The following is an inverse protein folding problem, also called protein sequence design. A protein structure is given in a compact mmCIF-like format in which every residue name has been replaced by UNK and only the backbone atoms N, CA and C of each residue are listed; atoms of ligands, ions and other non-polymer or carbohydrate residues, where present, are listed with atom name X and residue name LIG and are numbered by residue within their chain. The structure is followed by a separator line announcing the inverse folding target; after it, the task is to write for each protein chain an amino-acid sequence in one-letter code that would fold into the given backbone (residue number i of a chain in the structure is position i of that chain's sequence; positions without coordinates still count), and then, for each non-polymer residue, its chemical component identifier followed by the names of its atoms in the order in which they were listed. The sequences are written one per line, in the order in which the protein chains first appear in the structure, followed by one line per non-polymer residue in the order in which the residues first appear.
data_IF_795492899949
#
_entry.id   IF_795492899949
#
_cell.length_a   1.000
_cell.length_b   1.000
_cell.length_c   1.000
_cell.angle_alpha   90.00
_cell.angle_beta   90.00
_cell.angle_gamma   90.00
#
_symmetry.space_group_name_H-M   'P 1'
#
loop_
_entity.id
_entity.type
_entity.pdbx_description
1 polymer ?
#
# COMPACT_ATOMS: atom_id res chain seq x y z
N UNK A 1 -1.75 37.38 -4.74
CA UNK A 1 -0.99 36.95 -3.95
C UNK A 1 -1.19 35.31 -3.10
N UNK A 2 -0.79 34.22 -3.87
CA UNK A 2 -1.40 32.99 -3.02
C UNK A 2 -0.69 32.92 -1.93
N UNK A 3 -1.98 32.74 -0.72
CA UNK A 3 -1.66 32.34 0.03
C UNK A 3 -0.90 30.99 0.15
N UNK A 4 -0.32 30.41 1.27
CA UNK A 4 -0.48 29.12 1.32
C UNK A 4 -1.22 28.32 2.67
N UNK A 5 -1.86 27.29 2.58
CA UNK A 5 -2.66 27.24 3.69
C UNK A 5 -1.98 26.92 4.96
N UNK A 6 -2.77 26.95 6.24
CA UNK A 6 -1.87 26.96 7.21
C UNK A 6 -1.83 25.22 7.47
N UNK A 7 -0.83 25.19 8.18
CA UNK A 7 -0.86 23.93 8.52
C UNK A 7 -1.33 22.92 8.96
N UNK A 8 -2.85 23.43 9.85
CA UNK A 8 -4.03 22.89 10.58
C UNK A 8 -4.97 23.15 9.54
N UNK A 9 -4.85 23.36 8.56
CA UNK A 9 -6.01 23.21 7.50
C UNK A 9 -5.28 21.89 6.28
N UNK A 10 -4.00 21.83 6.49
CA UNK A 10 -3.34 20.73 5.48
C UNK A 10 -4.12 19.82 6.48
N UNK A 11 -3.56 19.29 7.71
CA UNK A 11 -3.68 18.17 8.60
C UNK A 11 -5.22 17.68 8.12
N UNK A 12 -6.39 18.71 8.58
CA UNK A 12 -7.56 18.93 8.87
C UNK A 12 -8.18 18.06 7.14
N UNK A 13 -7.75 18.53 5.81
CA UNK A 13 -7.54 17.74 4.56
C UNK A 13 -7.15 16.61 4.93
N UNK A 14 -5.82 16.31 5.19
CA UNK A 14 -5.28 14.95 5.41
C UNK A 14 -6.22 14.09 6.14
N UNK A 15 -7.05 14.36 6.96
CA UNK A 15 -7.68 13.42 8.22
C UNK A 15 -9.17 13.32 7.13
N UNK A 16 -9.36 14.32 6.78
CA UNK A 16 -10.48 13.93 5.63
C UNK A 16 -10.17 13.12 5.00
N UNK A 17 -9.81 13.30 3.96
CA UNK A 17 -9.00 12.37 2.64
C UNK A 17 -8.97 10.53 3.24
N UNK A 18 -8.13 10.80 4.63
CA UNK A 18 -8.58 9.37 5.59
C UNK A 18 -9.29 8.90 5.73
N UNK A 19 -10.07 9.41 6.46
CA UNK A 19 -11.62 9.03 7.04
C UNK A 19 -12.73 8.54 5.19
N UNK A 20 -12.52 9.16 4.30
CA UNK A 20 -13.04 8.33 3.28
C UNK A 20 -12.92 7.42 2.92
N UNK A 21 -11.04 7.85 2.55
CA UNK A 21 -10.79 6.04 2.33
C UNK A 21 -11.11 5.20 3.10
N UNK A 22 -11.08 5.27 4.01
CA UNK A 22 -11.48 4.14 5.19
C UNK A 22 -12.94 3.46 5.08
N UNK A 23 -13.80 4.69 4.67
CA UNK A 23 -15.18 4.45 4.73
C UNK A 23 -15.81 3.99 3.48
N UNK A 24 -14.37 4.36 2.33
CA UNK A 24 -15.46 4.09 0.84
C UNK A 24 -14.41 3.64 0.13
N UNK A 25 -13.50 3.66 0.02
CA UNK A 25 -12.33 3.03 -0.91
C UNK A 25 -11.65 1.65 -0.01
N UNK A 26 -11.40 1.72 0.92
CA UNK A 26 -10.63 0.25 1.58
C UNK A 26 -11.45 -0.53 1.87
N UNK A 27 -13.14 -0.97 1.81
CA UNK A 27 -13.78 -1.85 1.06
C UNK A 27 -13.74 -2.63 0.31
N UNK A 28 -13.42 -1.75 -0.93
CA UNK A 28 -13.55 -2.20 -2.32
C UNK A 28 -12.33 -2.94 -2.53
N UNK A 29 -10.53 -2.10 -2.01
CA UNK A 29 -9.66 -2.83 -1.94
C UNK A 29 -9.03 -4.04 -0.84
N UNK A 30 -9.77 -4.22 -0.50
CA UNK A 30 -9.48 -5.25 0.93
C UNK A 30 -10.44 -6.49 -0.33
N UNK A 31 -11.69 -6.64 -1.05
CA UNK A 31 -12.34 -7.05 -1.97
C UNK A 31 -11.38 -7.59 -3.31
N UNK A 32 -10.73 -6.63 -3.90
CA UNK A 32 -9.95 -6.69 -5.16
C UNK A 32 -8.50 -6.89 -4.12
N UNK A 33 -7.87 -6.92 -3.16
CA UNK A 33 -7.07 -7.79 -2.94
C UNK A 33 -7.37 -9.51 -2.33
N UNK A 34 -8.31 -9.77 -2.28
CA UNK A 34 -9.02 -11.32 -2.07
C UNK A 34 -8.82 -11.96 -3.75
N UNK A 35 -9.35 -10.99 -4.54
CA UNK A 35 -9.81 -11.04 -5.89
C UNK A 35 -8.26 -11.48 -6.60
N UNK A 36 -7.22 -10.81 -6.00
CA UNK A 36 -6.03 -11.17 -6.56
C UNK A 36 -5.42 -12.64 -5.79
N UNK A 37 -5.88 -12.98 -5.06
CA UNK A 37 -5.31 -14.04 -4.22
C UNK A 37 -4.60 -13.33 -2.97
N UNK A 38 -4.44 -12.39 -2.24
CA UNK A 38 -4.32 -12.03 -0.92
C UNK A 38 -5.12 -12.92 -0.15
N UNK A 39 -4.26 -13.61 1.03
CA UNK A 39 -5.32 -14.39 2.36
C UNK A 39 -5.35 -13.05 2.91
N UNK A 40 -6.51 -13.50 3.76
CA UNK A 40 -6.58 -12.91 5.49
C UNK A 40 -6.09 -14.16 6.05
N UNK A 41 -5.44 -13.67 7.02
CA UNK A 41 -4.56 -14.92 8.17
C UNK A 41 -5.14 -14.98 9.07
N UNK A 42 -5.74 -13.78 9.54
CA UNK A 42 -6.82 -13.21 10.81
C UNK A 42 -7.79 -12.87 10.72
N UNK A 43 -9.05 -14.04 10.81
CA UNK A 43 -10.51 -13.13 10.67
C UNK A 43 -10.58 -11.52 11.30
N UNK A 44 -9.80 -12.17 12.55
CA UNK A 44 -10.16 -10.41 13.87
C UNK A 44 -9.08 -9.50 13.41
N UNK A 45 -7.78 -9.59 12.35
CA UNK A 45 -7.38 -8.27 12.23
C UNK A 45 -7.88 -8.29 10.38
N UNK A 46 -8.89 -7.66 10.12
CA UNK A 46 -9.43 -7.06 8.83
C UNK A 46 -8.43 -6.23 8.22
N UNK A 47 -7.32 -5.82 8.54
CA UNK A 47 -6.89 -4.92 8.08
C UNK A 47 -5.08 -5.42 7.46
N UNK A 48 -5.07 -6.90 7.87
CA UNK A 48 -3.81 -7.67 7.19
C UNK A 48 -4.10 -8.79 6.33
N UNK A 49 -2.59 -8.62 5.31
CA UNK A 49 -3.69 -9.98 4.01
C UNK A 49 -1.71 -10.08 3.74
N UNK A 50 -1.87 -11.44 3.18
CA UNK A 50 -0.66 -12.62 2.93
C UNK A 50 -1.17 -12.74 1.75
N UNK A 51 0.07 -12.55 0.91
CA UNK A 51 0.66 -13.59 -0.61
C UNK A 51 1.54 -14.24 -0.48
N UNK A 52 1.49 -15.50 -1.15
CA UNK A 52 2.91 -16.43 -0.98
C UNK A 52 2.60 -17.02 -2.29
N UNK A 53 4.67 -16.64 -2.36
CA UNK A 53 4.75 -17.17 -3.68
C UNK A 53 5.02 -18.83 -3.96
N UNK A 54 3.97 -19.11 -5.15
CA UNK A 54 4.03 -20.21 -5.33
C UNK A 54 5.38 -20.98 -5.59
N UNK A 55 6.45 -20.14 -6.12
CA UNK A 55 7.77 -20.97 -6.67
C UNK A 55 8.84 -21.60 -5.13
N UNK A 56 8.81 -20.17 -3.99
CA UNK A 56 10.21 -19.61 -3.21
C UNK A 56 9.30 -20.31 -2.36
N UNK A 57 7.92 -20.48 -1.80
CA UNK A 57 7.05 -20.10 -0.53
C UNK A 57 7.27 -18.40 0.06
N UNK A 58 8.29 -17.20 -0.67
CA UNK A 58 8.12 -16.52 -0.21
C UNK A 58 6.99 -15.64 0.30
N UNK A 59 6.81 -14.59 1.20
CA UNK A 59 5.38 -14.34 1.89
C UNK A 59 5.55 -12.65 1.69
N UNK A 60 4.59 -12.11 1.00
CA UNK A 60 3.96 -10.74 1.14
C UNK A 60 3.35 -10.40 2.20
N UNK A 61 3.34 -9.36 2.76
CA UNK A 61 2.85 -8.96 4.03
C UNK A 61 1.86 -7.79 3.92
N UNK A 62 0.67 -7.71 3.30
CA UNK A 62 0.49 -6.26 3.87
C UNK A 62 -0.93 -6.00 4.50
N UNK A 63 -0.42 -4.62 5.00
CA UNK A 63 -0.99 -3.79 6.12
C UNK A 63 -1.87 -2.41 5.65
N UNK A 64 -2.70 -2.26 5.93
CA UNK A 64 -3.72 -1.25 5.64
C UNK A 64 -3.52 -0.57 6.91
N UNK A 65 -2.82 0.31 7.55
CA UNK A 65 -2.65 1.07 8.49
C UNK A 65 -3.75 2.51 8.61
N UNK A 66 -3.65 2.99 9.64
CA UNK A 66 -4.38 4.68 9.11
C UNK A 66 -4.03 5.22 8.67
N UNK A 67 -2.64 5.72 8.54
CA UNK A 67 -2.58 6.96 7.33
C UNK A 67 -1.63 5.85 5.84
N UNK A 68 -1.53 4.65 6.11
CA UNK A 68 -0.47 4.12 4.58
C UNK A 68 -0.93 2.63 4.39
N UNK A 69 -0.67 1.78 3.56
CA UNK A 69 -0.83 0.64 3.00
C UNK A 69 0.42 0.21 3.01
N UNK A 70 1.40 -0.46 3.03
CA UNK A 70 2.32 -1.15 3.24
C UNK A 70 2.47 -2.26 2.97
N UNK A 71 3.88 -3.15 1.95
CA UNK A 71 3.23 -3.97 1.97
C UNK A 71 5.10 -4.35 1.68
N UNK A 72 4.72 -5.18 3.21
CA UNK A 72 6.58 -6.54 3.45
C UNK A 72 6.97 -7.38 2.98
N UNK A 73 7.96 -7.64 2.22
CA UNK A 73 8.49 -9.42 1.83
C UNK A 73 9.31 -9.90 2.85
N UNK A 74 8.91 -11.43 3.19
CA UNK A 74 9.35 -11.76 4.07
C UNK A 74 9.89 -12.95 2.85
N UNK A 75 11.16 -13.08 3.02
CA UNK A 75 12.36 -14.66 2.48
C UNK A 75 12.03 -15.45 3.61
N UNK A 76 11.76 -16.37 2.95
CA UNK A 76 11.25 -17.86 4.47
C UNK A 76 12.45 -18.08 4.49
N UNK A 77 13.62 -18.32 3.67
CA UNK A 77 14.96 -19.22 3.85
C UNK A 77 15.70 -18.51 5.18
N UNK A 78 15.98 -17.07 4.85
CA UNK A 78 16.93 -16.09 5.55
C UNK A 78 15.83 -15.58 6.40
N UNK A 79 14.82 -15.46 6.92
CA UNK A 79 14.10 -14.44 7.83
C UNK A 79 13.82 -13.20 7.60
N UNK A 80 14.60 -13.08 6.13
CA UNK A 80 14.74 -11.40 6.05
C UNK A 80 13.78 -10.75 5.85
N UNK A 81 13.12 -9.51 6.32
CA UNK A 81 12.11 -8.83 6.22
C UNK A 81 12.83 -7.03 5.41
N UNK A 82 11.59 -6.97 4.69
CA UNK A 82 11.32 -5.76 3.73
C UNK A 82 10.50 -4.70 3.23
N UNK A 83 10.30 -3.60 3.77
CA UNK A 83 9.33 -2.82 2.95
C UNK A 83 9.57 -2.56 1.69
N UNK A 84 8.72 -2.89 1.01
CA UNK A 84 9.17 -2.54 -0.39
C UNK A 84 7.52 -2.16 -1.37
N UNK A 85 6.94 -1.76 -0.50
CA UNK A 85 6.23 -0.54 -0.88
C UNK A 85 5.39 0.25 0.73
N UNK A 86 5.33 1.26 0.17
CA UNK A 86 4.40 2.20 1.48
C UNK A 86 3.40 3.37 1.03
N UNK A 87 2.50 2.79 0.56
CA UNK A 87 1.33 4.05 -0.01
C UNK A 87 0.52 4.60 1.01
N UNK A 88 0.75 5.77 1.21
CA UNK A 88 0.12 6.99 2.26
C UNK A 88 -0.96 8.26 1.29
N UNK A 89 -0.47 8.31 0.02
CA UNK A 89 -1.63 8.88 -0.66
C UNK A 89 -2.85 8.22 -1.04
N UNK A 90 -3.74 8.42 0.14
CA UNK A 90 -5.21 7.94 -0.01
C UNK A 90 -6.33 8.49 -0.36
N UNK A 91 -5.78 9.73 -1.77
CA UNK A 91 -6.91 10.32 -2.57
C UNK A 91 -6.69 9.40 -4.12
N UNK A 92 -6.01 8.17 -4.02
CA UNK A 92 -5.50 7.35 -4.81
C UNK A 92 -7.03 6.49 -4.99
N UNK A 93 -7.51 6.36 -5.96
CA UNK A 93 -8.30 5.47 -6.36
C UNK A 93 -8.22 4.11 -6.27
N UNK A 94 -9.05 3.19 -5.40
CA UNK A 94 -8.85 1.50 -5.38
C UNK A 94 -7.96 0.92 -6.56
N UNK A 95 -8.83 0.96 -7.94
CA UNK A 95 -7.72 0.81 -9.15
C UNK A 95 -6.46 1.14 -9.31
N UNK A 96 -6.10 2.23 -8.89
CA UNK A 96 -4.89 2.66 -8.57
C UNK A 96 -4.13 2.81 -7.90
N UNK A 97 -4.32 2.76 -6.62
CA UNK A 97 -3.85 1.57 -5.59
C UNK A 97 -3.25 0.28 -5.39
N UNK A 98 -4.32 -0.54 -5.97
CA UNK A 98 -3.92 -1.50 -6.48
C UNK A 98 -2.65 -2.42 -7.45
N UNK A 99 -3.01 -1.16 -8.55
CA UNK A 99 -1.81 -1.19 -9.13
C UNK A 99 -0.65 -0.82 -8.99
N UNK A 100 -0.72 0.15 -8.16
CA UNK A 100 0.92 0.37 -7.08
C UNK A 100 1.20 -0.44 -6.07
N UNK A 101 0.27 -1.86 -5.92
CA UNK A 101 0.90 -2.96 -4.83
C UNK A 101 0.70 -4.05 -5.85
N UNK A 102 0.71 -4.34 -6.93
CA UNK A 102 0.84 -5.50 -8.16
C UNK A 102 2.20 -4.71 -8.40
N UNK A 103 2.68 -3.44 -8.89
CA UNK A 103 3.86 -2.87 -9.25
C UNK A 103 5.19 -3.41 -8.12
N UNK A 104 4.49 -2.83 -7.17
CA UNK A 104 6.08 -3.24 -6.37
C UNK A 104 6.49 -4.51 -5.59
N UNK A 105 5.14 -5.58 -5.95
CA UNK A 105 5.66 -6.68 -5.87
C UNK A 105 6.14 -7.40 -7.02
N UNK A 106 5.82 -6.98 -8.54
CA UNK A 106 6.64 -7.24 -9.59
C UNK A 106 7.93 -6.81 -9.80
N UNK A 107 7.95 -5.45 -9.04
CA UNK A 107 9.78 -4.94 -9.56
C UNK A 107 10.94 -5.81 -8.37
N UNK A 108 10.03 -5.61 -7.32
CA UNK A 108 10.65 -6.82 -6.15
C UNK A 108 11.09 -8.38 -6.44
N UNK A 109 10.27 -9.09 -7.08
CA UNK A 109 9.91 -10.15 -7.94
C UNK A 109 11.02 -10.38 -9.15
N UNK A 110 11.09 -8.98 -10.08
CA UNK A 110 11.85 -9.13 -10.89
C UNK A 110 13.24 -9.01 -11.19
N UNK A 111 13.19 -7.26 -10.13
CA UNK A 111 14.53 -6.78 -10.48
C UNK A 111 15.20 -6.57 -8.59
N UNK A 112 14.30 -7.01 -7.42
CA UNK A 112 15.03 -7.40 -6.67
C UNK A 112 15.43 -5.37 -5.69
N UNK A 113 13.96 -4.81 -6.44
CA UNK A 113 14.46 -3.22 -6.32
C UNK A 113 12.70 -2.75 -5.60
N UNK A 114 12.72 -2.05 -5.01
CA UNK A 114 11.76 -1.15 -3.95
C UNK A 114 11.64 -0.04 -5.49
N UNK A 115 9.87 -0.30 -5.87
CA UNK A 115 9.06 0.33 -6.69
C UNK A 115 9.19 1.82 -5.82
N UNK A 116 10.16 2.75 -6.08
CA UNK A 116 9.40 4.39 -5.89
C UNK A 116 8.31 5.21 -6.37
N UNK A 117 7.07 4.79 -5.82
CA UNK A 117 5.60 5.38 -6.37
C UNK A 117 5.71 7.12 -6.21
N UNK A 118 6.47 7.63 -5.47
CA UNK A 118 6.07 9.29 -5.43
C UNK A 118 7.11 9.67 -6.27
N UNK A 119 8.13 8.86 -6.76
CA UNK A 119 8.37 9.61 -8.00
C UNK A 119 7.87 9.12 -8.99
N UNK A 120 6.97 8.52 -9.11
CA UNK A 120 6.21 7.65 -9.94
C UNK A 120 4.54 8.64 -10.33
N UNK A 121 4.71 9.34 -8.72
CA UNK A 121 3.18 10.56 -9.05
C UNK A 121 3.74 11.29 -9.61
N UNK A 122 4.91 11.82 -10.67
CA UNK A 122 5.07 13.24 -10.55
C UNK A 122 5.36 14.38 -10.01
N UNK A 123 5.85 13.83 -8.53
CA UNK A 123 6.07 14.65 -7.81
C UNK A 123 8.10 15.04 -7.50
N UNK A 124 8.47 14.91 -9.20
CA UNK A 124 9.69 15.09 -9.07
C UNK A 124 9.93 16.64 -8.56
N UNK A 125 10.86 16.57 -7.44
CA UNK A 125 11.13 18.15 -7.16
C UNK A 125 11.79 18.59 -8.28
N UNK A 126 11.18 19.94 -8.48
CA UNK A 126 12.30 21.13 -9.49
C UNK A 126 13.22 21.70 -8.39
#
# INVERSE_FOLDING_TARGET
MRSFPLFEELERERDKVNEEFHRTTKPQLIERLKEFGFMQPDPDNPTKFVLAEKATDNVYHLSINRYSVTVQFQHVKRGEVKLICDISNFAMSTHNMMNVIIKCVDYWLQYGVVYDYISAQGFKEC
#
